data_IF_144555797891
#
_entry.id   IF_144555797891
#
_cell.length_a   1.000
_cell.length_b   1.000
_cell.length_c   1.000
_cell.angle_alpha   90.00
_cell.angle_beta   90.00
_cell.angle_gamma   90.00
#
_symmetry.space_group_name_H-M   'P 1'
#
loop_
_entity.id
_entity.type
_entity.pdbx_description
1 polymer ?
#
# COMPACT_ATOMS: atom_id res chain seq x y z
N UNK A 1 -2.53 13.63 32.52
CA UNK A 1 -3.73 14.35 31.15
C UNK A 1 -3.04 14.46 30.22
N UNK A 2 -2.24 15.18 30.03
CA UNK A 2 -1.12 16.25 29.07
C UNK A 2 -0.99 14.83 28.22
N UNK A 3 0.09 13.88 28.77
CA UNK A 3 0.43 12.73 27.74
C UNK A 3 -0.48 12.44 26.68
N UNK A 4 -1.59 11.56 27.21
CA UNK A 4 -2.98 10.63 26.97
C UNK A 4 -3.14 11.87 25.46
N UNK A 5 -3.40 13.18 25.93
CA UNK A 5 -4.00 13.94 24.96
C UNK A 5 -3.25 14.26 23.84
N UNK A 6 -1.84 14.77 24.25
CA UNK A 6 -0.76 14.45 23.09
C UNK A 6 -1.00 13.55 22.04
N UNK A 7 -0.75 12.36 22.23
CA UNK A 7 -0.73 10.86 21.54
C UNK A 7 -2.26 10.83 21.37
N UNK A 8 -3.55 11.16 21.67
CA UNK A 8 -4.86 11.30 20.76
C UNK A 8 -4.09 12.02 19.72
N UNK A 9 -4.33 13.65 19.78
CA UNK A 9 -3.97 14.51 18.78
C UNK A 9 -3.14 13.78 18.01
N UNK A 10 -1.68 13.56 18.56
CA UNK A 10 -1.10 12.98 17.20
C UNK A 10 -1.77 11.82 15.93
N UNK A 11 -2.55 10.96 16.92
CA UNK A 11 -3.02 9.69 16.09
C UNK A 11 -4.19 10.83 15.18
N UNK A 12 -4.90 11.51 15.45
CA UNK A 12 -6.15 12.06 14.95
C UNK A 12 -5.55 12.78 13.90
N UNK A 13 -4.04 13.28 14.02
CA UNK A 13 -3.94 14.38 13.30
C UNK A 13 -2.97 13.67 11.60
N UNK A 14 -2.30 12.81 12.26
CA UNK A 14 -1.87 11.28 10.97
C UNK A 14 -3.12 10.55 10.36
N UNK A 15 -4.48 10.58 11.29
CA UNK A 15 -5.57 10.26 10.27
C UNK A 15 -5.76 11.07 9.04
N UNK A 16 -6.08 12.43 10.10
CA UNK A 16 -6.70 13.18 9.27
C UNK A 16 -5.55 13.68 8.08
N UNK A 17 -4.27 13.47 7.86
CA UNK A 17 -3.11 13.75 7.00
C UNK A 17 -3.54 12.31 5.83
N UNK A 18 -3.39 11.41 6.60
CA UNK A 18 -4.06 9.79 5.77
C UNK A 18 -5.12 10.06 4.62
N UNK A 19 -6.56 10.68 5.00
CA UNK A 19 -7.27 10.54 4.49
C UNK A 19 -7.10 12.18 3.38
N UNK A 20 -6.48 13.26 3.95
CA UNK A 20 -6.03 14.33 2.85
C UNK A 20 -5.46 13.75 1.92
N UNK A 21 -3.79 13.15 2.07
CA UNK A 21 -3.58 12.10 0.86
C UNK A 21 -4.24 11.16 -0.11
N UNK A 22 -5.17 10.72 0.91
CA UNK A 22 -6.41 9.78 -0.05
C UNK A 22 -7.09 10.46 -1.00
N UNK A 23 -7.78 11.54 -0.63
CA UNK A 23 -8.48 12.10 -1.29
C UNK A 23 -7.43 13.16 -2.66
N UNK A 24 -6.52 13.81 -2.07
CA UNK A 24 -4.99 13.91 -3.03
C UNK A 24 -4.85 13.40 -4.12
N UNK A 25 -5.09 11.58 -3.79
CA UNK A 25 -4.64 11.13 -5.40
C UNK A 25 -5.87 10.70 -5.54
N UNK A 26 -6.85 10.57 -5.13
CA UNK A 26 -8.19 10.55 -5.92
C UNK A 26 -8.33 11.44 -6.78
N UNK A 27 -8.06 13.01 -6.65
CA UNK A 27 -8.24 13.83 -7.47
C UNK A 27 -6.76 13.58 -8.31
N UNK A 28 -5.90 13.12 -8.20
CA UNK A 28 -4.73 13.18 -8.97
C UNK A 28 -5.03 11.98 -9.83
N UNK A 29 -5.72 10.89 -9.89
CA UNK A 29 -6.27 10.05 -10.32
C UNK A 29 -7.49 10.20 -11.10
N UNK A 30 -7.91 11.01 -11.49
CA UNK A 30 -9.70 11.35 -11.72
C UNK A 30 -8.87 12.28 -12.97
N UNK A 31 -8.09 13.20 -12.60
CA UNK A 31 -7.50 14.08 -13.75
C UNK A 31 -6.57 13.70 -14.87
N UNK A 32 -5.80 12.61 -14.04
CA UNK A 32 -5.17 11.17 -14.92
C UNK A 32 -6.73 10.65 -15.96
N UNK A 33 -7.33 10.28 -15.38
CA UNK A 33 -8.15 9.26 -16.58
C UNK A 33 -8.97 10.27 -17.55
N UNK A 34 -9.45 11.78 -16.87
CA UNK A 34 -9.67 12.40 -17.98
C UNK A 34 -8.32 13.32 -19.36
N UNK A 35 -7.33 13.21 -18.53
CA UNK A 35 -6.01 13.27 -19.46
C UNK A 35 -5.94 11.95 -20.43
N UNK A 36 -6.02 11.02 -20.06
CA UNK A 36 -6.05 9.80 -20.55
C UNK A 36 -7.24 9.51 -21.88
N UNK A 37 -8.14 9.79 -21.37
CA UNK A 37 -9.14 9.72 -22.06
C UNK A 37 -8.95 10.92 -23.66
N UNK A 38 -8.64 11.94 -23.23
CA UNK A 38 -8.45 12.84 -23.71
C UNK A 38 -7.47 12.83 -24.91
N UNK A 39 -6.50 12.23 -24.83
CA UNK A 39 -5.10 11.88 -25.69
C UNK A 39 -4.86 11.07 -25.96
N UNK A 40 -6.04 10.03 -25.79
CA UNK A 40 -6.33 8.33 -26.54
C UNK A 40 -5.01 7.59 -26.59
N UNK A 41 -4.34 7.56 -25.31
CA UNK A 41 -3.01 6.14 -24.51
C UNK A 41 -3.25 5.11 -24.79
N UNK A 42 -4.49 4.68 -25.18
CA UNK A 42 -4.62 3.52 -25.62
C UNK A 42 -3.75 2.39 -26.37
N UNK A 43 -2.84 2.87 -27.38
CA UNK A 43 -1.98 2.57 -28.03
C UNK A 43 -1.04 2.69 -27.21
N UNK A 44 -0.31 3.24 -26.11
CA UNK A 44 0.67 2.91 -25.41
C UNK A 44 0.43 2.28 -24.66
N UNK A 45 -0.79 1.76 -23.69
CA UNK A 45 -1.16 0.85 -23.08
C UNK A 45 -0.54 -0.67 -23.73
N UNK A 46 -1.66 -0.93 -24.83
CA UNK A 46 -1.84 -1.81 -25.75
C UNK A 46 0.10 -2.55 -26.16
N UNK A 47 0.41 -1.47 -26.69
CA UNK A 47 2.47 -1.76 -26.66
C UNK A 47 2.85 -2.30 -25.19
N UNK A 48 2.36 -2.28 -24.42
CA UNK A 48 2.96 -1.92 -22.98
C UNK A 48 2.57 -3.56 -22.02
N UNK A 49 1.18 -4.05 -22.84
CA UNK A 49 0.71 -4.83 -22.63
C UNK A 49 1.28 -6.03 -23.36
N UNK A 50 1.41 -5.93 -24.57
CA UNK A 50 2.23 -6.82 -25.12
C UNK A 50 3.90 -7.00 -24.66
N UNK A 51 4.40 -6.20 -24.21
CA UNK A 51 5.88 -6.19 -23.88
C UNK A 51 5.48 -7.19 -22.69
N UNK A 52 4.79 -6.68 -21.88
CA UNK A 52 4.35 -7.50 -19.88
C UNK A 52 4.37 -8.65 -20.65
N UNK A 53 3.14 -9.16 -21.50
CA UNK A 53 3.12 -10.80 -21.91
C UNK A 53 4.07 -11.35 -22.60
N UNK A 54 5.09 -11.00 -23.29
CA UNK A 54 6.34 -11.37 -23.57
C UNK A 54 7.10 -11.78 -22.48
N UNK A 55 7.04 -10.76 -21.77
CA UNK A 55 8.06 -10.60 -20.49
C UNK A 55 7.66 -12.08 -19.52
N UNK A 56 6.43 -12.13 -19.66
CA UNK A 56 5.36 -13.19 -18.38
C UNK A 56 5.47 -14.88 -19.11
N UNK A 57 5.36 -14.57 -20.36
CA UNK A 57 5.61 -15.82 -21.56
C UNK A 57 7.60 -16.37 -21.33
N UNK A 58 8.37 -15.56 -21.35
CA UNK A 58 9.75 -15.98 -21.43
C UNK A 58 9.97 -16.17 -19.62
N UNK A 59 9.80 -15.49 -18.73
CA UNK A 59 9.71 -15.90 -17.56
C UNK A 59 9.34 -17.62 -17.20
N UNK A 60 7.79 -17.99 -17.88
CA UNK A 60 7.13 -18.56 -17.89
C UNK A 60 7.96 -20.38 -17.95
N UNK A 61 8.60 -20.18 -19.53
CA UNK A 61 9.74 -21.04 -19.93
C UNK A 61 10.60 -21.32 -19.27
N UNK A 62 10.82 -20.07 -18.53
CA UNK A 62 12.05 -20.50 -17.89
C UNK A 62 11.75 -21.25 -16.15
N UNK A 63 10.67 -20.93 -16.07
CA UNK A 63 10.08 -21.83 -14.82
C UNK A 63 9.21 -22.94 -15.28
N UNK A 64 9.13 -23.62 -16.40
CA UNK A 64 8.85 -24.58 -17.04
C UNK A 64 10.22 -25.73 -16.43
N UNK A 65 11.52 -25.13 -16.06
CA UNK A 65 12.22 -25.98 -15.07
C UNK A 65 12.77 -25.91 -13.43
N UNK A 66 11.67 -25.09 -12.85
CA UNK A 66 11.36 -24.95 -11.51
C UNK A 66 9.81 -25.90 -11.29
N UNK A 67 10.11 -26.45 -10.03
CA UNK A 67 8.76 -26.94 -9.10
C UNK A 67 7.84 -26.05 -9.20
N UNK A 68 6.49 -27.18 -9.38
CA UNK A 68 5.67 -26.39 -9.79
C UNK A 68 4.80 -25.83 -9.17
N UNK A 69 4.87 -26.25 -7.66
CA UNK A 69 4.03 -25.46 -5.98
C UNK A 69 4.55 -23.98 -6.23
N UNK A 70 5.89 -23.31 -6.64
CA UNK A 70 6.09 -22.21 -6.34
C UNK A 70 5.84 -21.12 -7.91
N UNK A 71 5.98 -22.20 -8.71
CA UNK A 71 5.50 -21.11 -10.41
C UNK A 71 4.05 -21.26 -10.14
N UNK A 72 3.15 -21.80 -9.58
CA UNK A 72 2.03 -21.86 -9.52
C UNK A 72 1.33 -20.53 -8.93
N UNK A 73 2.03 -20.53 -7.84
CA UNK A 73 1.47 -19.61 -6.25
C UNK A 73 1.82 -18.23 -7.27
N UNK A 74 3.43 -17.61 -7.78
CA UNK A 74 3.50 -16.89 -8.67
C UNK A 74 2.57 -16.27 -9.31
N UNK A 75 2.24 -17.32 -10.41
CA UNK A 75 0.99 -17.39 -11.03
C UNK A 75 -0.19 -17.16 -10.96
N UNK A 76 -0.58 -17.41 -9.82
CA UNK A 76 -1.74 -17.53 -9.02
C UNK A 76 -2.18 -15.51 -8.62
N UNK A 77 -0.84 -15.26 -7.95
CA UNK A 77 -0.93 -13.93 -7.66
C UNK A 77 -1.26 -13.30 -9.20
N UNK A 78 -0.60 -13.40 -10.36
CA UNK A 78 -0.50 -12.91 -11.27
C UNK A 78 -1.89 -12.96 -12.12
N UNK A 79 -2.29 -13.81 -11.55
CA UNK A 79 -3.78 -14.39 -12.51
C UNK A 79 -4.98 -13.98 -11.72
N UNK A 80 -4.77 -13.22 -10.80
CA UNK A 80 -5.93 -12.19 -9.77
C UNK A 80 -5.50 -11.08 -9.80
N UNK A 81 -4.69 -10.58 -10.41
CA UNK A 81 -4.38 -9.01 -10.86
C UNK A 81 -4.40 -8.72 -11.95
N UNK A 82 -4.41 -9.71 -12.84
CA UNK A 82 -4.06 -9.27 -14.61
C UNK A 82 -4.96 -10.40 -15.71
N UNK A 83 -5.66 -11.45 -15.28
CA UNK A 83 -6.68 -12.16 -15.97
C UNK A 83 -7.76 -11.43 -15.31
N UNK A 84 -8.36 -11.18 -16.15
CA UNK A 84 -10.04 -10.08 -16.17
C UNK A 84 -11.24 -11.36 -15.77
N UNK A 85 -11.21 -12.28 -14.71
CA UNK A 85 -12.33 -12.84 -14.58
C UNK A 85 -13.74 -11.72 -14.56
N UNK A 86 -13.79 -11.19 -16.29
CA UNK A 86 -14.98 -10.33 -16.59
C UNK A 86 -15.96 -11.64 -17.02
N UNK A 87 -16.91 -11.57 -16.21
CA UNK A 87 -18.32 -12.27 -16.49
C UNK A 87 -18.28 -12.14 -18.09
N UNK A 88 -18.50 -13.51 -18.36
CA UNK A 88 -18.94 -13.68 -20.14
C UNK A 88 -17.57 -14.51 -21.18
N UNK A 89 -16.25 -14.27 -20.43
CA UNK A 89 -15.16 -14.92 -21.21
C UNK A 89 -14.87 -16.32 -20.68
N UNK A 90 -15.94 -17.07 -22.04
CA UNK A 90 -15.79 -18.76 -21.59
C UNK A 90 -14.72 -19.33 -22.69
N UNK A 91 -13.62 -18.64 -22.76
CA UNK A 91 -12.23 -18.93 -24.22
C UNK A 91 -11.42 -19.51 -22.49
N UNK A 92 -10.62 -20.71 -22.89
CA UNK A 92 -9.81 -21.63 -21.80
C UNK A 92 -8.15 -21.30 -21.59
N UNK A 93 -8.09 -20.06 -22.55
CA UNK A 93 -6.86 -19.59 -22.82
C UNK A 93 -7.25 -17.95 -22.24
N UNK A 94 -5.87 -17.89 -20.87
CA UNK A 94 -6.07 -16.85 -19.95
C UNK A 94 -5.51 -15.48 -20.98
N UNK A 95 -6.39 -14.97 -21.43
CA UNK A 95 -6.24 -13.36 -21.59
C UNK A 95 -5.43 -12.09 -20.88
N UNK A 96 -4.91 -11.05 -21.25
CA UNK A 96 -4.25 -10.23 -20.56
C UNK A 96 -4.71 -8.77 -21.07
N UNK A 97 -5.79 -8.40 -20.91
CA UNK A 97 -6.72 -7.40 -20.63
C UNK A 97 -5.67 -5.75 -20.52
N UNK A 98 -5.40 -4.76 -21.65
CA UNK A 98 -5.06 -3.62 -21.61
C UNK A 98 -5.04 -2.70 -20.49
N UNK A 99 -6.61 -2.87 -20.21
CA UNK A 99 -7.26 -2.07 -19.15
C UNK A 99 -7.03 -2.70 -18.29
N UNK A 100 -6.48 -3.61 -17.62
CA UNK A 100 -6.23 -4.28 -16.31
C UNK A 100 -4.33 -4.06 -15.90
N UNK A 101 -3.60 -4.11 -17.00
CA UNK A 101 -2.28 -3.84 -17.23
C UNK A 101 -2.19 -2.22 -16.88
N UNK A 102 -3.49 -1.41 -17.45
CA UNK A 102 -3.01 0.03 -17.36
C UNK A 102 -3.95 0.57 -15.85
N UNK A 103 -4.98 -0.17 -15.22
CA UNK A 103 -5.34 -0.07 -13.45
C UNK A 103 -4.40 -0.12 -12.88
N UNK A 104 -3.46 -1.70 -13.16
CA UNK A 104 -2.48 -2.12 -11.71
C UNK A 104 -1.50 -1.04 -11.65
N UNK A 105 -1.03 -0.68 -13.44
CA UNK A 105 0.07 0.11 -13.74
C UNK A 105 -0.05 1.56 -12.98
N UNK A 106 -1.19 1.75 -12.40
CA UNK A 106 -1.75 3.07 -12.69
C UNK A 106 -1.56 3.41 -11.26
N UNK A 107 -2.65 2.37 -10.70
CA UNK A 107 -2.58 2.15 -9.20
C UNK A 107 -1.30 1.78 -8.36
N UNK A 108 -0.38 1.52 -8.80
CA UNK A 108 1.28 1.03 -8.40
C UNK A 108 1.78 2.34 -8.49
N UNK A 109 1.79 3.08 -9.25
CA UNK A 109 2.40 4.48 -9.45
C UNK A 109 1.84 5.61 -8.56
N UNK A 110 0.39 5.58 -8.24
CA UNK A 110 -0.19 6.20 -7.07
C UNK A 110 -0.35 5.84 -5.86
N UNK A 111 -0.07 4.90 -5.65
CA UNK A 111 0.70 4.11 -4.28
C UNK A 111 1.57 4.59 -3.78
N UNK A 112 3.01 4.94 -5.11
CA UNK A 112 4.02 5.32 -4.84
C UNK A 112 4.47 6.54 -4.54
N UNK A 113 3.45 7.84 -5.55
CA UNK A 113 3.36 9.16 -4.73
C UNK A 113 2.82 9.18 -3.74
N UNK A 114 1.67 8.76 -3.36
CA UNK A 114 1.07 8.60 -2.01
C UNK A 114 1.99 8.19 -0.62
N UNK A 115 2.76 7.41 -1.42
CA UNK A 115 4.18 7.31 -0.12
C UNK A 115 5.11 7.95 0.11
N UNK A 116 5.20 9.19 -1.43
CA UNK A 116 6.32 10.09 -1.57
C UNK A 116 5.97 11.38 -0.50
N UNK A 117 4.74 11.83 -0.81
CA UNK A 117 3.83 12.74 -0.26
C UNK A 117 3.33 12.76 1.26
N UNK A 118 3.34 11.63 1.81
CA UNK A 118 3.86 10.72 3.36
C UNK A 118 4.73 11.21 3.82
N UNK A 119 6.17 10.28 3.41
CA UNK A 119 6.77 10.90 3.81
C UNK A 119 7.19 12.36 3.83
N UNK A 120 7.23 13.24 2.56
CA UNK A 120 6.88 14.22 2.61
C UNK A 120 6.42 15.34 3.86
N UNK A 121 5.28 14.91 4.08
CA UNK A 121 4.07 15.67 5.24
C UNK A 121 5.10 15.26 6.46
N UNK A 122 5.34 14.16 6.53
CA UNK A 122 5.69 13.48 7.89
C UNK A 122 7.46 13.89 8.24
N UNK A 123 7.76 14.22 7.27
CA UNK A 123 9.10 15.30 7.48
C UNK A 123 9.22 16.65 8.02
N UNK A 124 7.87 17.26 7.00
CA UNK A 124 7.19 18.51 7.17
C UNK A 124 7.06 18.71 8.94
N UNK A 125 6.12 17.62 9.30
CA UNK A 125 5.35 18.31 10.22
C UNK A 125 5.93 17.28 12.02
N UNK A 126 7.40 16.91 11.57
CA UNK A 126 8.07 15.91 12.32
C UNK A 126 7.65 15.38 12.98
N UNK A 127 6.47 14.15 12.04
CA UNK A 127 5.24 13.25 12.99
C UNK A 127 6.04 12.31 13.27
N UNK A 128 6.36 11.21 14.18
CA UNK A 128 7.14 10.44 14.79
C UNK A 128 6.02 9.35 15.45
N UNK A 129 4.71 8.67 14.67
CA UNK A 129 4.28 7.77 15.29
C UNK A 129 4.53 6.42 15.76
N UNK A 130 5.99 6.36 15.67
CA UNK A 130 6.72 4.71 15.82
C UNK A 130 7.30 5.13 17.08
N UNK A 131 7.67 5.89 17.76
CA UNK A 131 8.33 6.58 18.94
C UNK A 131 7.25 6.24 19.79
N UNK A 132 5.73 6.66 19.33
CA UNK A 132 4.80 7.15 20.37
C UNK A 132 4.20 5.10 20.53
N UNK A 133 4.37 4.39 19.51
CA UNK A 133 4.17 3.14 19.49
C UNK A 133 5.30 1.75 20.49
N UNK A 134 6.67 2.44 20.36
CA UNK A 134 7.48 1.75 20.85
C UNK A 134 7.55 2.00 22.46
N UNK A 135 6.92 3.55 22.93
CA UNK A 135 7.22 4.03 24.48
C UNK A 135 5.54 3.12 24.55
N UNK A 136 5.10 2.90 23.94
CA UNK A 136 3.46 2.10 24.55
C UNK A 136 3.78 0.32 24.22
N UNK A 137 4.99 0.19 23.95
CA UNK A 137 5.52 -1.11 24.18
C UNK A 137 6.37 -1.46 25.00
N UNK A 138 6.59 -0.82 25.65
CA UNK A 138 7.67 -1.07 27.28
C UNK A 138 7.70 -1.82 27.85
N UNK A 139 6.65 -2.87 27.71
CA UNK A 139 6.04 -3.67 29.43
C UNK A 139 5.71 -5.25 28.30
N UNK A 140 7.21 -6.16 27.92
CA UNK A 140 6.63 -7.57 27.84
C UNK A 140 6.98 -8.34 26.34
N UNK A 141 6.79 -6.95 25.51
CA UNK A 141 6.67 -7.52 23.74
C UNK A 141 7.87 -7.87 23.58
N UNK A 142 8.22 -9.42 23.11
CA UNK A 142 9.14 -9.93 22.33
C UNK A 142 9.14 -9.29 20.80
N UNK A 143 8.69 -8.38 20.44
CA UNK A 143 8.67 -8.11 18.57
C UNK A 143 9.29 -6.09 19.40
N UNK A 144 10.90 -6.00 19.64
CA UNK A 144 11.42 -5.09 20.02
C UNK A 144 12.28 -4.28 18.67
N UNK A 145 11.18 -4.18 17.74
CA UNK A 145 11.17 -3.20 16.61
C UNK A 145 11.88 -2.02 17.28
N UNK A 146 12.54 -1.72 17.24
CA UNK A 146 14.16 -0.72 18.15
C UNK A 146 14.44 -0.66 17.09
N UNK A 147 13.53 0.54 16.49
CA UNK A 147 14.36 1.73 15.35
C UNK A 147 14.89 2.41 16.54
N UNK A 148 15.72 2.69 16.51
CA UNK A 148 16.44 3.58 16.47
C UNK A 148 16.92 5.09 16.40
N UNK A 149 16.90 4.95 15.12
CA UNK A 149 16.99 6.42 14.23
C UNK A 149 15.81 7.08 14.12
N UNK A 150 15.97 8.06 14.49
CA UNK A 150 14.47 9.21 14.35
C UNK A 150 14.00 9.26 12.96
N UNK A 151 15.14 9.54 12.10
CA UNK A 151 14.76 9.43 10.34
C UNK A 151 13.91 8.34 9.93
N UNK A 152 13.92 7.58 10.44
CA UNK A 152 13.32 6.04 9.90
C UNK A 152 12.51 5.54 10.60
N UNK A 153 12.33 6.59 11.65
CA UNK A 153 10.69 6.59 12.34
C UNK A 153 9.71 7.48 11.82
N UNK A 154 10.21 8.61 11.32
CA UNK A 154 9.46 9.51 10.67
C UNK A 154 9.29 8.89 9.04
N UNK A 155 10.07 8.23 8.62
CA UNK A 155 9.86 7.41 6.80
C UNK A 155 9.12 6.57 7.45
N UNK A 156 9.19 5.58 8.20
CA UNK A 156 7.78 5.00 8.46
C UNK A 156 6.32 5.41 8.91
N UNK A 157 6.57 6.31 9.11
CA UNK A 157 5.46 7.13 9.62
C UNK A 157 4.37 8.01 8.58
N UNK A 158 5.37 8.60 7.78
CA UNK A 158 5.06 9.00 6.16
C UNK A 158 4.68 7.73 5.13
N UNK A 159 5.61 6.37 5.15
CA UNK A 159 4.46 5.50 4.55
C UNK A 159 3.40 4.77 4.68
N UNK A 160 2.85 4.92 6.14
CA UNK A 160 2.05 4.67 6.69
C UNK A 160 0.63 5.80 6.29
N UNK A 161 1.13 7.08 6.45
CA UNK A 161 0.40 7.71 6.56
C UNK A 161 0.08 7.81 4.88
N UNK A 162 0.44 7.80 4.11
CA UNK A 162 0.43 8.09 2.24
C UNK A 162 0.74 6.62 1.94
N UNK A 163 0.24 5.46 2.42
CA UNK A 163 -0.80 4.08 2.36
C UNK A 163 -1.95 4.52 2.52
N UNK A 164 -2.45 5.21 3.22
CA UNK A 164 -4.41 6.12 3.20
C UNK A 164 -4.27 5.90 4.68
N UNK A 165 -5.86 5.74 4.64
CA UNK A 165 -6.35 5.89 6.11
C UNK A 165 -6.71 4.85 6.50
N UNK A 166 -6.46 3.12 5.82
CA UNK A 166 -6.81 1.92 6.27
C UNK A 166 -5.56 1.14 7.30
N UNK A 167 -4.63 1.78 6.66
CA UNK A 167 -3.03 0.93 7.54
C UNK A 167 -3.13 2.00 8.94
N UNK A 168 -3.13 3.13 8.34
CA UNK A 168 -3.56 3.93 9.61
C UNK A 168 -4.32 3.59 10.75
N UNK A 169 -5.48 2.96 10.62
CA UNK A 169 -6.12 2.72 11.43
C UNK A 169 -6.11 1.31 11.89
N UNK A 170 -5.47 0.38 11.21
CA UNK A 170 -4.93 -0.80 11.50
C UNK A 170 -3.70 -0.39 12.93
N UNK A 171 -3.20 0.54 12.41
CA UNK A 171 -1.93 0.63 13.61
C UNK A 171 -2.65 1.20 15.03
N UNK A 172 -3.86 2.21 14.94
CA UNK A 172 -4.09 2.66 16.06
C UNK A 172 -5.24 1.60 16.58
N UNK A 173 -5.80 0.80 16.11
CA UNK A 173 -6.87 -0.54 16.67
C UNK A 173 -5.95 -1.00 16.80
N UNK A 174 -5.14 -1.91 16.59
CA UNK A 174 -3.70 -3.04 17.60
C UNK A 174 -3.25 -2.09 18.87
N UNK A 175 -2.99 -0.85 18.45
CA UNK A 175 -2.31 -0.28 19.90
C UNK A 175 -3.33 0.05 20.85
N UNK A 176 -4.90 0.68 20.53
CA UNK A 176 -5.35 0.35 21.41
C UNK A 176 -6.07 -1.18 21.94
N UNK A 177 -6.06 -2.26 20.88
CA UNK A 177 -6.17 -3.71 21.89
C UNK A 177 -5.02 -4.13 22.41
N UNK A 178 -3.67 -3.52 22.44
CA UNK A 178 -2.71 -3.72 22.92
C UNK A 178 -2.80 -3.49 24.35
N UNK A 179 -3.27 -1.60 24.38
CA UNK A 179 -3.46 -1.60 25.85
C UNK A 179 -4.74 -2.21 26.69
N UNK A 180 -5.85 -1.89 26.08
CA UNK A 180 -6.42 -2.99 26.49
C UNK A 180 -6.59 -4.59 27.21
N UNK A 181 -5.26 -5.29 26.70
CA UNK A 181 -4.97 -6.03 27.07
C UNK A 181 -3.99 -6.13 28.17
N UNK A 182 -3.06 -5.05 28.36
CA UNK A 182 -2.57 -4.40 29.20
C UNK A 182 -3.09 -4.32 30.87
N UNK A 183 -3.86 -3.51 30.36
CA UNK A 183 -5.03 -2.93 31.44
C UNK A 183 -5.78 -4.01 31.86
N UNK A 184 -6.43 -5.16 31.15
CA UNK A 184 -6.85 -6.32 31.60
C UNK A 184 -5.95 -7.80 32.39
N UNK A 185 -4.33 -7.40 32.42
CA UNK A 185 -3.59 -7.94 33.03
C UNK A 185 -3.18 -7.49 33.98
N UNK A 186 -3.29 -6.70 34.94
CA UNK A 186 -3.69 -5.73 35.96
C UNK A 186 -4.39 -6.27 36.98
N UNK A 187 -5.08 -7.22 37.04
CA UNK A 187 -5.70 -7.71 38.44
C UNK A 187 -5.02 -9.13 38.84
#
# INVERSE_FOLDING_TARGET
MEGLLNVTVLFALALALSLLVERFLEILKATYDLLDSRFDWHRYWTKKTFRLKNTLENRLKVFEYVSTKKAATALQRVKDMLLNEQGGYSGEIPVLAGDLVRAVSIKVLFKFIGILVGIGLAFWLNLDIVKVWQEASVEGSKFNFAVSSSTLRIILTGITIGLGSGPMHKIITTMEKRRKKLAGKGV
#
